data_IF_769350573874
#
_entry.id   IF_769350573874
#
_cell.length_a   1.000
_cell.length_b   1.000
_cell.length_c   1.000
_cell.angle_alpha   90.00
_cell.angle_beta   90.00
_cell.angle_gamma   90.00
#
_symmetry.space_group_name_H-M   'P 1'
#
loop_
_entity.id
_entity.type
_entity.pdbx_description
1 polymer ?
#
# COMPACT_ATOMS: atom_id res chain seq x y z
N UNK A 1 -20.46 -38.80 -20.29
CA UNK A 1 -20.32 -37.43 -19.91
C UNK A 1 -18.89 -37.49 -19.37
N UNK A 2 -17.30 -37.52 -19.99
CA UNK A 2 -16.04 -37.70 -19.60
C UNK A 2 -15.96 -36.53 -18.70
N UNK A 3 -15.82 -36.75 -17.82
CA UNK A 3 -15.05 -34.72 -17.10
C UNK A 3 -13.66 -35.19 -16.93
N UNK A 4 -12.82 -34.81 -18.03
CA UNK A 4 -11.52 -34.80 -17.87
C UNK A 4 -10.51 -34.38 -16.89
N UNK A 5 -10.19 -34.79 -16.05
CA UNK A 5 -8.99 -34.38 -14.86
C UNK A 5 -8.28 -33.28 -15.10
N UNK A 6 -8.32 -32.00 -14.67
CA UNK A 6 -7.23 -31.33 -14.96
C UNK A 6 -5.30 -31.72 -15.00
N UNK A 7 -4.80 -31.22 -16.20
CA UNK A 7 -3.52 -31.89 -15.85
C UNK A 7 -2.91 -31.91 -14.61
N UNK A 8 -1.58 -32.05 -13.89
CA UNK A 8 -1.13 -31.88 -13.29
C UNK A 8 -0.05 -30.85 -13.00
N UNK A 9 0.37 -30.39 -14.12
CA UNK A 9 0.90 -28.99 -14.67
C UNK A 9 -0.14 -27.53 -14.05
N UNK A 10 -1.57 -27.72 -14.67
CA UNK A 10 -2.51 -26.58 -14.72
C UNK A 10 -2.17 -26.71 -12.89
N UNK A 11 -2.78 -27.61 -12.52
CA UNK A 11 -2.60 -27.45 -10.87
C UNK A 11 -2.01 -26.91 -10.01
N UNK A 12 0.12 -27.46 -10.90
CA UNK A 12 0.44 -26.91 -10.33
C UNK A 12 1.12 -24.93 -10.44
N UNK A 13 0.32 -24.69 -12.08
CA UNK A 13 0.42 -23.76 -12.49
C UNK A 13 -0.74 -22.62 -11.55
N UNK A 14 -1.93 -23.42 -10.95
CA UNK A 14 -2.94 -22.87 -10.58
C UNK A 14 -2.35 -22.45 -9.04
N UNK A 15 -1.63 -23.45 -8.21
CA UNK A 15 -1.18 -23.37 -6.78
C UNK A 15 0.01 -22.34 -6.63
N UNK A 16 0.81 -22.08 -8.05
CA UNK A 16 1.70 -20.91 -7.85
C UNK A 16 1.28 -19.81 -7.81
N UNK A 17 0.40 -19.42 -8.57
CA UNK A 17 -1.08 -18.39 -8.81
C UNK A 17 -1.62 -17.73 -7.63
N UNK A 18 -2.23 -19.03 -6.80
CA UNK A 18 -2.57 -18.63 -5.45
C UNK A 18 -1.28 -18.09 -4.33
N UNK A 19 -0.27 -18.36 -4.84
CA UNK A 19 0.92 -18.23 -3.89
C UNK A 19 1.39 -16.77 -4.06
N UNK A 20 1.53 -16.48 -4.87
CA UNK A 20 1.67 -15.47 -5.69
C UNK A 20 0.98 -14.24 -5.24
N UNK A 21 -0.73 -14.26 -5.68
CA UNK A 21 -1.94 -13.79 -5.50
C UNK A 21 -1.64 -13.55 -3.80
N UNK A 22 -1.18 -14.50 -2.79
CA UNK A 22 -1.08 -14.09 -1.36
C UNK A 22 -0.46 -13.40 -0.60
N UNK A 23 0.83 -13.67 -1.61
CA UNK A 23 2.67 -12.84 -1.87
C UNK A 23 2.44 -11.28 -1.88
N UNK A 24 1.31 -10.60 -2.83
CA UNK A 24 0.90 -9.20 -3.39
C UNK A 24 0.13 -8.49 -2.29
N UNK A 25 -0.05 -8.64 -1.38
CA UNK A 25 -0.66 -8.01 -0.09
C UNK A 25 0.31 -6.54 0.59
N UNK A 26 0.16 -5.67 -0.88
CA UNK A 26 0.83 -4.04 -0.39
C UNK A 26 0.01 -3.90 0.96
N UNK A 27 1.13 -3.06 1.94
CA UNK A 27 0.81 -2.85 2.96
C UNK A 27 0.36 -1.48 2.63
N UNK A 28 -1.07 -0.68 2.84
CA UNK A 28 -0.97 0.84 2.72
C UNK A 28 -0.31 1.58 4.06
N UNK A 29 -0.30 2.74 3.82
CA UNK A 29 1.06 3.08 4.93
C UNK A 29 -0.18 3.30 6.18
N UNK A 30 0.69 2.98 7.70
CA UNK A 30 -0.28 3.02 8.60
C UNK A 30 -0.45 3.98 9.22
N UNK A 31 -1.93 3.62 9.60
CA UNK A 31 -2.54 4.63 10.43
C UNK A 31 -2.24 5.50 11.65
N UNK A 32 -1.39 4.73 11.93
CA UNK A 32 -0.89 5.53 12.93
C UNK A 32 0.55 6.64 12.59
N UNK A 33 1.49 6.39 11.34
CA UNK A 33 2.06 7.46 11.03
C UNK A 33 1.03 8.89 10.48
N UNK A 34 -0.41 8.64 10.28
CA UNK A 34 -0.83 9.94 10.21
C UNK A 34 -0.75 10.90 10.42
N UNK A 35 -0.24 12.33 9.84
CA UNK A 35 -0.10 13.06 9.88
C UNK A 35 -1.55 14.16 10.44
N UNK A 36 -2.61 14.21 11.61
CA UNK A 36 -3.73 15.12 11.68
C UNK A 36 -3.35 16.21 11.37
N UNK A 37 -2.35 17.33 11.77
CA UNK A 37 -2.47 18.52 11.91
C UNK A 37 -0.81 18.71 11.92
N UNK A 38 -0.27 19.53 10.98
CA UNK A 38 1.00 19.90 11.04
C UNK A 38 0.91 21.51 11.26
N UNK A 39 1.58 21.63 12.42
CA UNK A 39 1.59 23.02 12.75
C UNK A 39 2.74 24.12 12.35
N UNK A 40 2.54 25.36 11.76
CA UNK A 40 2.90 26.42 10.63
C UNK A 40 1.92 26.20 9.43
N UNK A 41 1.03 25.76 9.31
CA UNK A 41 0.09 25.67 8.00
C UNK A 41 -0.92 26.57 8.40
N UNK A 42 -1.34 27.77 7.98
CA UNK A 42 -2.16 28.53 7.81
C UNK A 42 -3.62 27.55 7.37
N UNK A 43 -3.91 26.91 6.42
CA UNK A 43 -4.79 25.59 5.73
C UNK A 43 -4.31 24.29 5.76
N UNK A 44 -4.34 23.22 6.56
CA UNK A 44 -4.20 22.47 6.63
C UNK A 44 -4.83 21.33 5.41
N UNK A 45 -3.86 20.52 4.73
CA UNK A 45 -3.72 20.08 3.39
C UNK A 45 -5.03 19.23 3.15
N UNK A 46 -5.83 19.03 2.44
CA UNK A 46 -6.71 18.24 1.72
C UNK A 46 -6.65 16.71 1.81
N UNK A 47 -5.30 16.27 1.54
CA UNK A 47 -4.73 14.95 1.41
C UNK A 47 -4.14 14.64 2.11
N UNK A 48 -3.83 13.32 2.65
CA UNK A 48 -3.09 12.23 3.67
C UNK A 48 -1.65 12.42 3.37
N UNK A 49 -1.22 12.45 4.86
CA UNK A 49 -0.20 12.90 5.05
C UNK A 49 0.59 11.61 6.14
N UNK A 50 1.23 11.28 5.88
CA UNK A 50 2.07 10.31 6.58
C UNK A 50 3.48 9.95 6.68
N UNK A 51 4.12 10.37 8.18
CA UNK A 51 5.63 10.67 8.82
C UNK A 51 5.78 9.37 9.92
N UNK A 52 6.73 8.85 9.31
CA UNK A 52 6.47 7.52 10.01
C UNK A 52 8.69 6.94 9.88
N UNK A 53 9.11 5.67 10.21
CA UNK A 53 9.96 4.80 10.35
C UNK A 53 10.02 3.82 9.25
N UNK A 54 10.51 3.40 8.67
CA UNK A 54 10.60 2.01 7.58
C UNK A 54 11.89 1.30 8.29
N UNK A 55 11.22 0.33 8.82
CA UNK A 55 12.68 -0.81 8.94
C UNK A 55 13.59 -1.19 7.85
N UNK A 56 14.37 -0.48 8.16
CA UNK A 56 16.03 -1.13 6.94
C UNK A 56 16.66 -2.38 7.06
N UNK A 57 17.52 -2.23 6.74
CA UNK A 57 18.51 -4.11 7.41
C UNK A 57 19.43 -3.63 8.93
N UNK A 58 18.85 -4.41 9.18
CA UNK A 58 19.66 -4.98 10.57
C UNK A 58 18.89 -3.48 11.82
N UNK A 59 19.63 -2.74 12.55
CA UNK A 59 19.01 -1.85 13.76
C UNK A 59 18.64 -0.45 12.78
N UNK A 60 18.84 -0.29 11.09
CA UNK A 60 18.54 1.08 10.32
C UNK A 60 16.88 1.74 10.27
N UNK A 61 16.67 2.82 11.23
CA UNK A 61 15.08 3.71 10.97
C UNK A 61 15.68 4.28 10.47
N UNK A 62 14.58 4.00 8.59
CA UNK A 62 14.74 5.00 7.58
C UNK A 62 13.30 6.15 7.60
N UNK A 63 13.83 7.08 8.08
CA UNK A 63 12.89 8.24 8.81
C UNK A 63 12.05 8.16 7.13
N UNK A 64 10.64 8.18 6.84
CA UNK A 64 10.12 8.88 5.81
C UNK A 64 8.30 10.03 5.55
N UNK A 65 8.19 10.46 4.77
CA UNK A 65 7.16 11.21 4.51
C UNK A 65 6.63 11.27 3.38
N UNK A 66 5.82 10.79 3.67
CA UNK A 66 4.94 10.46 1.73
C UNK A 66 3.10 11.38 2.26
N UNK A 67 2.83 11.73 0.82
CA UNK A 67 1.74 12.58 0.85
C UNK A 67 0.78 11.84 -0.14
N UNK A 68 0.00 11.30 0.53
CA UNK A 68 -1.44 10.42 -0.71
C UNK A 68 -1.89 11.81 -1.86
N UNK A 69 -1.98 11.00 -3.08
CA UNK A 69 -2.86 11.65 -4.14
C UNK A 69 -4.03 12.72 -3.50
N UNK A 70 -4.37 13.74 -3.62
CA UNK A 70 -5.80 14.50 -3.32
C UNK A 70 -6.68 13.40 -3.79
N UNK A 71 -7.65 13.02 -2.83
CA UNK A 71 -8.76 12.13 -3.44
C UNK A 71 -9.76 13.12 -4.01
N UNK A 72 -9.96 13.25 -4.93
CA UNK A 72 -11.12 14.26 -6.15
C UNK A 72 -11.28 15.59 -6.25
N UNK A 73 -11.30 16.06 -7.01
CA UNK A 73 -11.14 17.24 -7.10
C UNK A 73 -10.44 18.69 -6.43
N UNK A 74 -10.17 18.39 -5.88
CA UNK A 74 -9.31 19.68 -4.82
C UNK A 74 -8.23 20.12 -5.32
N UNK A 75 -7.89 20.28 -6.47
CA UNK A 75 -6.85 20.84 -7.47
C UNK A 75 -7.66 21.83 -8.47
N UNK A 76 -8.83 21.95 -8.25
CA UNK A 76 -9.94 22.95 -9.32
C UNK A 76 -9.97 24.17 -8.60
N UNK A 77 -9.91 24.38 -7.23
CA UNK A 77 -9.68 25.52 -6.28
C UNK A 77 -8.67 25.92 -5.93
N UNK A 78 -7.93 26.36 -6.91
CA UNK A 78 -6.79 27.00 -6.62
C UNK A 78 -6.82 28.82 -7.53
#
# INVERSE_FOLDING_TARGET
MIRAAPPPLFLLLLLLLLLVSWASRGEAAPDQDEIQRLPGLAKQPSFRQYSGYLKGSGSKHLHYWSAALPSGRDWEKR
#
